data_IF_413071899188
#
_entry.id   IF_413071899188
#
_cell.length_a   1.000
_cell.length_b   1.000
_cell.length_c   1.000
_cell.angle_alpha   90.00
_cell.angle_beta   90.00
_cell.angle_gamma   90.00
#
_symmetry.space_group_name_H-M   'P 1'
#
loop_
_entity.id
_entity.type
_entity.pdbx_description
1 polymer ?
#
# COMPACT_ATOMS: atom_id res chain seq x y z
N UNK A 1 -13.26 -43.59 33.58
CA UNK A 1 -13.53 -42.25 33.03
C UNK A 1 -13.08 -40.72 33.79
N UNK A 2 -12.53 -40.94 34.81
CA UNK A 2 -11.89 -39.14 35.08
C UNK A 2 -10.61 -39.16 34.69
N UNK A 3 -9.75 -39.75 34.17
CA UNK A 3 -8.33 -39.58 34.16
C UNK A 3 -8.36 -39.82 32.61
N UNK A 4 -8.98 -40.24 31.92
CA UNK A 4 -8.85 -40.40 30.28
C UNK A 4 -9.26 -38.54 29.55
N UNK A 5 -10.43 -37.76 30.67
CA UNK A 5 -11.15 -36.72 30.29
C UNK A 5 -9.72 -35.96 30.80
N UNK A 6 -8.82 -36.29 31.95
CA UNK A 6 -7.74 -35.30 32.11
C UNK A 6 -6.55 -35.50 31.27
N UNK A 7 -5.95 -36.14 30.40
CA UNK A 7 -5.00 -36.36 29.55
C UNK A 7 -5.99 -36.16 28.38
N UNK A 8 -7.10 -35.97 28.09
CA UNK A 8 -7.91 -35.55 27.09
C UNK A 8 -7.58 -33.74 26.90
N UNK A 9 -7.72 -33.22 28.18
CA UNK A 9 -7.47 -31.65 28.86
C UNK A 9 -6.19 -31.44 27.81
N UNK A 10 -5.13 -32.35 28.39
CA UNK A 10 -3.49 -31.84 28.69
C UNK A 10 -3.19 -31.73 27.68
N UNK A 11 -3.58 -33.03 26.69
CA UNK A 11 -3.31 -33.20 25.16
C UNK A 11 -3.79 -31.69 24.16
N UNK A 12 -5.31 -31.08 24.45
CA UNK A 12 -5.71 -30.24 23.47
C UNK A 12 -4.83 -29.02 23.77
N UNK A 13 -4.27 -28.73 24.93
CA UNK A 13 -4.16 -27.63 25.58
C UNK A 13 -2.48 -27.73 25.30
N UNK A 14 -1.45 -28.62 24.76
CA UNK A 14 -0.08 -28.58 24.39
C UNK A 14 -0.54 -28.27 23.03
N UNK A 15 -1.22 -28.80 22.17
CA UNK A 15 -0.87 -28.46 21.02
C UNK A 15 -1.55 -27.12 20.45
N UNK A 16 -2.18 -26.21 21.22
CA UNK A 16 -2.61 -24.94 20.99
C UNK A 16 -1.05 -23.95 21.41
N UNK A 17 -0.50 -24.50 22.28
CA UNK A 17 0.84 -23.40 23.07
C UNK A 17 2.01 -23.64 21.91
N UNK A 18 2.19 -23.83 21.01
CA UNK A 18 3.04 -24.15 20.57
C UNK A 18 3.01 -22.80 19.33
N UNK A 19 3.08 -21.57 19.82
CA UNK A 19 3.48 -20.42 18.47
C UNK A 19 4.05 -21.56 17.17
N UNK A 20 3.38 -21.50 16.01
CA UNK A 20 3.85 -21.71 14.94
C UNK A 20 4.35 -20.49 14.48
N UNK A 21 5.76 -20.19 14.96
CA UNK A 21 6.82 -19.17 14.71
C UNK A 21 6.96 -19.03 13.15
N UNK A 22 5.59 -19.36 12.40
CA UNK A 22 5.47 -18.86 11.00
C UNK A 22 7.24 -17.64 10.57
N UNK A 23 7.63 -18.10 9.54
CA UNK A 23 8.75 -17.59 8.85
C UNK A 23 8.40 -15.85 8.99
N UNK A 24 9.22 -14.84 10.27
CA UNK A 24 8.71 -13.84 9.97
C UNK A 24 9.58 -13.41 9.00
N UNK A 25 9.26 -13.56 7.52
CA UNK A 25 9.70 -12.79 6.38
C UNK A 25 9.36 -11.22 7.14
N UNK A 26 9.89 -10.35 7.76
CA UNK A 26 9.63 -9.03 8.46
C UNK A 26 9.30 -8.01 7.43
N UNK A 27 8.56 -8.40 6.20
CA UNK A 27 8.58 -6.88 5.30
C UNK A 27 8.13 -5.86 6.58
N UNK A 28 9.27 -5.53 6.25
CA UNK A 28 8.99 -4.18 7.17
C UNK A 28 8.12 -2.56 6.99
N UNK A 29 7.56 -3.12 5.52
CA UNK A 29 6.20 -1.81 5.55
C UNK A 29 5.02 -2.51 5.78
N UNK A 30 4.36 -3.77 6.40
CA UNK A 30 3.75 -4.66 6.46
C UNK A 30 2.59 -3.89 7.62
N UNK A 31 3.47 -2.88 8.77
CA UNK A 31 2.56 -2.53 9.79
C UNK A 31 2.29 -1.02 9.47
N UNK A 32 3.03 -0.31 8.53
CA UNK A 32 2.68 1.07 8.01
C UNK A 32 1.68 0.99 6.49
N UNK A 33 1.50 -0.37 6.00
CA UNK A 33 0.29 -0.83 5.12
C UNK A 33 -1.13 -1.11 6.28
N UNK A 34 -0.80 -1.69 7.09
CA UNK A 34 -2.18 -2.25 7.81
C UNK A 34 -2.56 -1.00 8.02
N UNK A 35 -1.67 0.22 8.80
CA UNK A 35 -2.31 0.91 9.99
C UNK A 35 -3.02 1.88 8.93
N UNK A 36 -2.20 2.05 7.83
CA UNK A 36 -2.89 2.73 6.76
C UNK A 36 -4.02 2.61 6.19
N UNK A 37 -4.47 1.05 5.96
CA UNK A 37 -5.93 0.68 5.98
C UNK A 37 -6.72 1.05 6.65
N UNK A 38 -6.13 0.69 8.05
CA UNK A 38 -7.36 1.06 8.98
C UNK A 38 -7.59 2.67 8.92
N UNK A 39 -7.12 3.13 8.81
CA UNK A 39 -7.22 4.42 8.98
C UNK A 39 -8.15 4.93 7.62
N UNK A 40 -8.03 4.32 6.33
CA UNK A 40 -8.69 4.53 5.38
C UNK A 40 -10.43 4.28 5.95
N UNK A 41 -10.41 3.02 6.19
CA UNK A 41 -11.57 2.63 6.78
C UNK A 41 -12.25 3.21 8.01
N UNK A 42 -11.40 3.43 9.26
CA UNK A 42 -12.02 4.28 10.03
C UNK A 42 -12.71 5.85 9.57
N UNK A 43 -12.18 6.32 8.28
CA UNK A 43 -12.76 7.43 7.45
C UNK A 43 -14.06 7.29 7.13
N UNK A 44 -14.12 5.93 6.66
CA UNK A 44 -15.43 5.89 5.60
C UNK A 44 -16.12 5.43 6.51
N UNK A 45 -15.76 4.77 7.82
CA UNK A 45 -16.85 4.52 9.18
C UNK A 45 -17.59 6.26 9.21
N UNK A 46 -16.68 6.87 9.53
CA UNK A 46 -17.24 8.33 10.15
C UNK A 46 -17.71 9.25 8.86
N UNK A 47 -17.27 8.77 7.89
CA UNK A 47 -18.32 9.63 6.96
C UNK A 47 -20.02 8.75 6.96
N UNK A 48 -19.95 7.65 7.04
CA UNK A 48 -21.20 7.17 6.77
C UNK A 48 -22.17 7.09 8.35
N UNK A 49 -21.71 7.05 9.07
CA UNK A 49 -21.95 7.69 11.16
C UNK A 49 -22.58 8.95 10.54
N UNK A 50 -21.78 9.94 9.98
CA UNK A 50 -22.19 10.73 9.52
C UNK A 50 -23.74 11.60 8.75
N UNK A 51 -23.27 10.44 7.83
CA UNK A 51 -24.76 10.56 6.43
C UNK A 51 -25.88 9.98 7.75
N UNK A 52 -25.65 8.88 8.24
CA UNK A 52 -26.82 8.40 8.90
C UNK A 52 -27.25 9.08 9.71
N UNK A 53 -26.74 9.91 10.87
CA UNK A 53 -27.17 10.69 11.81
C UNK A 53 -27.47 12.30 11.03
N UNK A 54 -27.20 12.81 9.63
CA UNK A 54 -28.08 13.61 8.89
C UNK A 54 -29.59 12.91 8.71
N UNK A 55 -29.47 11.69 8.11
CA UNK A 55 -30.68 11.13 7.74
C UNK A 55 -31.45 11.08 9.04
N UNK A 56 -31.24 10.56 10.28
CA UNK A 56 -31.88 10.45 11.06
C UNK A 56 -32.72 11.43 11.76
N UNK A 57 -32.03 12.61 11.55
CA UNK A 57 -32.09 14.03 11.61
C UNK A 57 -33.15 14.68 10.79
N UNK A 58 -33.44 14.45 9.33
CA UNK A 58 -33.89 14.91 8.61
C UNK A 58 -35.18 14.41 8.20
N UNK A 59 -36.97 14.58 8.07
CA UNK A 59 -37.92 13.89 7.63
C UNK A 59 -38.60 14.51 6.25
N UNK A 60 -37.78 15.24 5.41
CA UNK A 60 -38.41 15.75 4.03
C UNK A 60 -37.37 14.84 2.98
N UNK A 61 -37.88 15.06 1.97
CA UNK A 61 -36.70 14.42 0.67
C UNK A 61 -35.84 14.99 0.56
N UNK A 62 -35.71 16.65 0.59
CA UNK A 62 -34.44 17.25 -0.28
C UNK A 62 -33.95 17.12 1.03
N UNK A 63 -34.01 17.33 2.04
CA UNK A 63 -32.58 17.09 3.51
C UNK A 63 -32.22 15.65 3.01
N UNK A 64 -33.13 14.84 3.25
CA UNK A 64 -32.22 13.18 2.69
C UNK A 64 -31.70 13.45 1.26
N UNK A 65 -31.79 13.94 0.30
CA UNK A 65 -30.88 13.82 -0.89
C UNK A 65 -30.16 14.41 -0.64
N UNK A 66 -29.68 15.72 0.27
CA UNK A 66 -29.06 16.50 0.41
C UNK A 66 -27.66 15.83 1.29
N UNK A 67 -28.33 15.34 2.41
CA UNK A 67 -27.62 13.93 2.96
C UNK A 67 -26.82 13.29 2.48
N UNK A 68 -27.02 12.42 1.75
CA UNK A 68 -26.89 11.52 0.57
C UNK A 68 -25.49 11.86 -0.37
N UNK A 69 -25.71 13.10 -1.26
CA UNK A 69 -25.01 14.14 -1.50
C UNK A 69 -24.11 14.55 -0.94
N UNK A 70 -23.69 14.77 0.30
CA UNK A 70 -22.72 15.16 0.46
C UNK A 70 -22.05 14.15 1.10
N UNK A 71 -22.28 13.10 1.42
CA UNK A 71 -21.83 12.04 1.95
C UNK A 71 -20.99 11.37 0.63
N UNK A 72 -21.88 11.47 -0.67
CA UNK A 72 -21.37 10.78 -2.00
C UNK A 72 -19.81 11.43 -1.96
N UNK A 73 -20.25 12.94 -2.14
CA UNK A 73 -18.69 14.13 -2.36
C UNK A 73 -17.53 13.56 -1.37
N UNK A 74 -17.93 13.36 0.13
CA UNK A 74 -16.80 13.11 0.94
C UNK A 74 -16.64 11.65 0.74
N UNK A 75 -17.08 10.46 -0.01
CA UNK A 75 -16.33 9.16 -0.25
C UNK A 75 -15.49 9.59 -1.33
N UNK A 76 -16.06 9.88 -2.37
CA UNK A 76 -15.12 10.73 -3.59
C UNK A 76 -14.20 10.96 -3.33
N UNK A 77 -14.10 12.22 -2.47
CA UNK A 77 -12.84 12.70 -2.12
C UNK A 77 -11.78 11.76 -1.53
N UNK A 78 -12.44 11.00 -0.32
CA UNK A 78 -11.78 9.83 0.41
C UNK A 78 -10.96 9.24 -0.72
N UNK A 79 -11.76 8.83 -1.65
CA UNK A 79 -10.95 7.58 -2.57
C UNK A 79 -9.76 8.16 -3.18
N UNK A 80 -10.32 9.53 -3.53
CA UNK A 80 -9.08 10.23 -4.05
C UNK A 80 -8.08 10.34 -3.85
N UNK A 81 -7.93 10.57 -2.15
CA UNK A 81 -6.87 10.49 -1.57
C UNK A 81 -5.90 9.02 -1.29
N UNK A 82 -7.13 8.06 -1.05
CA UNK A 82 -6.71 6.76 -1.60
C UNK A 82 -5.64 6.48 -2.68
N UNK A 83 -6.21 6.69 -3.51
CA UNK A 83 -5.80 6.20 -5.19
C UNK A 83 -4.31 7.16 -4.98
N UNK A 84 -4.06 8.64 -4.61
CA UNK A 84 -3.48 9.50 -5.25
C UNK A 84 -2.32 9.05 -3.74
N UNK A 85 -2.27 8.09 -2.81
CA UNK A 85 -1.42 7.63 -1.76
C UNK A 85 -0.67 6.62 -2.49
N UNK A 86 -1.59 5.51 -3.04
CA UNK A 86 -1.11 4.38 -3.49
C UNK A 86 -0.63 4.45 -4.72
N UNK A 87 -0.34 5.75 -5.80
CA UNK A 87 0.25 6.12 -7.06
C UNK A 87 1.58 6.29 -6.53
N UNK A 88 1.56 6.78 -4.62
CA UNK A 88 2.75 8.08 -4.36
C UNK A 88 3.66 6.64 -4.27
N UNK A 89 2.97 5.40 -3.61
CA UNK A 89 3.71 4.62 -3.00
C UNK A 89 4.14 3.49 -4.28
N UNK A 90 3.45 3.09 -4.86
CA UNK A 90 4.08 2.48 -6.27
C UNK A 90 5.26 3.42 -7.08
N UNK A 91 4.98 4.64 -6.71
CA UNK A 91 6.54 5.66 -7.43
C UNK A 91 7.73 5.32 -7.04
N UNK A 92 7.66 5.91 -5.52
CA UNK A 92 8.76 5.24 -4.60
C UNK A 92 8.71 3.40 -4.77
N UNK A 93 8.23 2.89 -4.88
CA UNK A 93 8.88 1.10 -4.55
C UNK A 93 9.23 1.11 -6.19
N UNK A 94 8.77 2.01 -6.83
CA UNK A 94 9.53 1.90 -8.71
C UNK A 94 11.11 2.55 -8.52
N UNK A 95 11.40 3.45 -8.22
CA UNK A 95 12.78 4.31 -7.43
C UNK A 95 13.74 3.67 -7.20
N UNK A 96 13.36 2.68 -5.54
CA UNK A 96 13.83 1.59 -4.88
C UNK A 96 14.18 0.54 -6.05
N UNK A 97 13.82 0.29 -7.04
CA UNK A 97 13.96 -0.93 -8.14
C UNK A 97 14.84 -0.46 -8.91
N UNK A 98 14.99 0.42 -9.17
CA UNK A 98 15.87 0.28 -10.47
C UNK A 98 17.13 0.15 -10.51
N UNK A 99 17.87 -1.01 -11.13
CA UNK A 99 19.22 -0.94 -11.18
C UNK A 99 19.96 -0.32 -11.67
N UNK A 100 20.99 0.51 -11.20
CA UNK A 100 21.86 1.72 -11.44
C UNK A 100 22.97 1.17 -12.80
N UNK A 101 22.56 0.45 -13.06
CA UNK A 101 23.99 -0.18 -14.48
C UNK A 101 23.30 0.34 -16.12
N UNK A 102 22.64 1.86 -16.15
CA UNK A 102 22.71 2.22 -17.61
C UNK A 102 23.65 3.66 -17.83
N UNK A 103 25.27 3.17 -18.19
CA UNK A 103 25.43 3.83 -18.82
C UNK A 103 26.74 3.64 -18.30
N UNK A 104 28.34 3.13 -19.23
CA UNK A 104 28.86 3.65 -19.39
C UNK A 104 30.14 3.18 -20.68
N UNK A 105 28.77 3.51 -21.85
CA UNK A 105 29.24 4.10 -22.85
C UNK A 105 30.61 5.52 -23.25
N UNK A 106 31.73 4.94 -22.62
CA UNK A 106 32.80 6.33 -22.47
C UNK A 106 32.93 6.39 -23.95
N UNK A 107 32.93 7.17 -24.51
CA UNK A 107 33.17 7.55 -26.11
C UNK A 107 34.26 7.99 -26.38
N UNK A 108 35.54 7.01 -26.66
CA UNK A 108 36.44 6.52 -26.65
C UNK A 108 37.31 8.12 -27.39
N UNK A 109 38.26 9.29 -26.91
CA UNK A 109 38.25 10.45 -27.74
C UNK A 109 39.52 9.85 -28.76
N UNK A 110 39.12 9.95 -29.81
CA UNK A 110 39.70 9.34 -31.12
C UNK A 110 41.08 10.81 -31.26
N UNK A 111 42.16 10.19 -31.20
CA UNK A 111 43.37 11.11 -31.40
C UNK A 111 44.17 10.21 -31.98
N UNK A 112 44.54 9.72 -33.64
CA UNK A 112 45.77 9.24 -33.95
C UNK A 112 45.76 10.29 -35.76
N UNK A 113 47.03 11.13 -35.59
CA UNK A 113 47.16 12.01 -36.52
C UNK A 113 47.25 11.84 -38.03
N UNK A 114 46.79 13.19 -39.07
CA UNK A 114 47.22 12.96 -40.22
C UNK A 114 47.85 13.10 -40.80
N UNK A 115 48.41 11.46 -41.93
CA UNK A 115 49.56 11.82 -42.94
C UNK A 115 49.02 11.16 -43.73
N UNK A 116 49.55 11.16 -45.47
CA UNK A 116 50.17 12.33 -46.39
C UNK A 116 49.39 11.83 -47.46
N UNK A 117 48.93 13.54 -48.34
CA UNK A 117 49.04 12.84 -50.01
C UNK A 117 49.87 14.15 -50.40
N UNK A 118 50.09 13.45 -51.63
CA UNK A 118 51.03 14.97 -52.56
C UNK A 118 52.79 14.66 -52.87
N UNK A 119 53.28 14.29 -53.39
CA UNK A 119 53.54 13.97 -54.59
C UNK A 119 54.87 13.34 -55.42
N UNK A 120 54.84 12.87 -56.42
CA UNK A 120 56.09 12.87 -57.50
C UNK A 120 56.28 13.51 -58.47
N UNK A 121 57.94 13.65 -58.68
CA UNK A 121 57.80 14.82 -59.75
C UNK A 121 57.59 14.51 -61.43
#
# INVERSE_FOLDING_TARGET
MKIFNLILMITVSLIFSTPLMSAAEQVADFPSEKNREIGNVKDRIQILEGRLNCMQKTNDFESLKTCNQAAAQKLDALETKIDAQERKIKQANNKTKQPDNKASDNKQPNNKKPETNNKPN
#
